data_IF_047948548283
#
_entry.id   IF_047948548283
#
_cell.length_a   1.000
_cell.length_b   1.000
_cell.length_c   1.000
_cell.angle_alpha   90.00
_cell.angle_beta   90.00
_cell.angle_gamma   90.00
#
_symmetry.space_group_name_H-M   'P 1'
#
loop_
_entity.id
_entity.type
_entity.pdbx_description
1 polymer ?
#
# COMPACT_ATOMS: atom_id res chain seq x y z
N UNK A 1 -17.18 -24.77 17.14
CA UNK A 1 -15.42 -25.34 17.10
C UNK A 1 -15.33 -26.83 17.59
N UNK A 2 -16.05 -27.06 18.84
CA UNK A 2 -15.87 -28.35 19.13
C UNK A 2 -15.95 -29.30 18.72
N UNK A 3 -17.54 -29.29 17.83
CA UNK A 3 -17.98 -29.72 16.59
C UNK A 3 -17.17 -30.06 15.64
N UNK A 4 -16.50 -29.76 15.13
CA UNK A 4 -14.88 -29.76 14.22
C UNK A 4 -13.95 -30.57 14.37
N UNK A 5 -13.42 -30.18 15.68
CA UNK A 5 -12.42 -31.20 16.46
C UNK A 5 -13.02 -32.44 16.74
N UNK A 6 -14.13 -32.68 17.23
CA UNK A 6 -14.35 -33.70 17.70
C UNK A 6 -14.88 -34.94 16.31
N UNK A 7 -15.06 -33.78 15.49
CA UNK A 7 -15.84 -34.62 14.57
C UNK A 7 -13.97 -35.01 13.44
N UNK A 8 -12.88 -34.20 13.53
CA UNK A 8 -11.39 -34.94 13.06
C UNK A 8 -11.29 -35.77 14.23
N UNK A 9 -11.56 -36.16 15.69
CA UNK A 9 -10.54 -36.96 16.19
C UNK A 9 -11.51 -38.47 15.68
N UNK A 10 -12.83 -38.56 15.73
CA UNK A 10 -13.71 -39.37 15.34
C UNK A 10 -13.16 -39.82 14.04
N UNK A 11 -13.07 -39.11 13.25
CA UNK A 11 -12.50 -39.67 11.76
C UNK A 11 -11.06 -40.31 12.01
N UNK A 12 -10.19 -39.27 12.81
CA UNK A 12 -9.18 -40.06 13.05
C UNK A 12 -9.04 -41.25 13.94
N UNK A 13 -9.69 -41.69 14.95
CA UNK A 13 -9.95 -42.88 15.70
C UNK A 13 -10.55 -44.05 14.94
N UNK A 14 -11.29 -43.80 13.96
CA UNK A 14 -12.39 -44.90 13.15
C UNK A 14 -11.10 -44.81 11.65
N UNK A 15 -10.58 -44.59 11.02
CA UNK A 15 -9.44 -44.61 10.20
C UNK A 15 -8.28 -45.40 10.93
N UNK A 16 -8.21 -45.56 12.37
CA UNK A 16 -7.08 -45.98 12.60
C UNK A 16 -7.76 -47.57 13.14
N UNK A 17 -8.82 -47.73 13.67
CA UNK A 17 -10.01 -48.98 14.26
C UNK A 17 -9.85 -49.37 12.33
N UNK A 18 -10.13 -49.19 11.27
CA UNK A 18 -9.90 -49.88 10.02
C UNK A 18 -9.05 -50.33 9.83
N UNK A 19 -7.80 -49.90 9.82
CA UNK A 19 -6.62 -50.13 9.37
C UNK A 19 -5.80 -50.99 10.37
N UNK A 20 -6.60 -51.25 11.53
CA UNK A 20 -6.43 -52.67 12.26
C UNK A 20 -7.09 -53.63 11.92
N UNK A 21 -8.88 -53.83 11.74
CA UNK A 21 -9.40 -54.69 11.68
C UNK A 21 -9.04 -55.33 9.84
N UNK A 22 -7.85 -54.42 8.79
CA UNK A 22 -7.62 -54.73 8.02
C UNK A 22 -6.71 -55.55 8.17
N UNK A 23 -5.52 -55.40 9.44
CA UNK A 23 -4.38 -56.14 9.11
C UNK A 23 -4.75 -57.66 9.95
N UNK A 24 -5.82 -57.22 10.79
CA UNK A 24 -6.12 -59.14 11.92
C UNK A 24 -6.90 -59.40 10.76
N UNK A 25 -7.53 -58.96 10.00
CA UNK A 25 -8.18 -59.97 8.84
C UNK A 25 -7.22 -60.77 7.69
N UNK A 26 -6.17 -59.86 7.62
CA UNK A 26 -5.08 -60.30 6.49
C UNK A 26 -3.91 -61.36 7.49
N UNK A 27 -4.09 -61.19 8.52
CA UNK A 27 -3.06 -61.93 9.05
C UNK A 27 -4.03 -63.48 9.88
N UNK A 28 -4.89 -63.54 10.29
CA UNK A 28 -5.66 -64.82 10.55
C UNK A 28 -5.47 -64.50 12.29
N UNK A 29 -5.55 -64.00 12.73
CA UNK A 29 -5.49 -63.56 14.12
C UNK A 29 -6.34 -63.88 14.66
N UNK A 30 -6.65 -64.77 16.19
CA UNK A 30 -7.95 -65.06 16.89
C UNK A 30 -8.63 -63.93 17.15
N UNK A 31 -9.49 -64.19 17.71
CA UNK A 31 -10.59 -63.03 18.44
C UNK A 31 -9.62 -62.76 19.65
N UNK A 32 -9.81 -63.18 20.36
CA UNK A 32 -8.92 -62.66 21.64
C UNK A 32 -8.03 -61.98 21.95
N UNK A 33 -7.06 -62.10 20.76
CA UNK A 33 -5.63 -61.52 20.76
C UNK A 33 -6.73 -60.10 19.75
N UNK A 34 -6.93 -59.84 18.85
CA UNK A 34 -7.44 -58.62 18.40
C UNK A 34 -8.56 -57.58 19.28
N UNK A 35 -9.01 -58.48 20.31
CA UNK A 35 -9.68 -58.04 21.27
C UNK A 35 -8.82 -57.19 22.42
N UNK A 36 -7.91 -57.57 22.79
CA UNK A 36 -6.84 -57.03 23.82
C UNK A 36 -6.32 -56.31 22.91
N UNK A 37 -5.78 -56.31 21.92
CA UNK A 37 -4.71 -55.33 20.94
C UNK A 37 -5.44 -54.40 20.60
N UNK A 38 -6.72 -54.34 20.57
CA UNK A 38 -7.59 -53.60 20.11
C UNK A 38 -8.12 -52.25 21.58
N UNK A 39 -8.27 -53.11 22.56
CA UNK A 39 -8.19 -52.44 23.97
C UNK A 39 -7.37 -51.37 24.28
N UNK A 40 -6.12 -52.41 24.05
CA UNK A 40 -4.55 -50.97 24.62
C UNK A 40 -4.66 -50.18 23.91
N UNK A 41 -4.69 -50.36 22.41
CA UNK A 41 -4.90 -49.36 21.23
C UNK A 41 -5.76 -48.27 21.79
N UNK A 42 -6.95 -48.84 21.54
CA UNK A 42 -8.02 -47.44 22.17
C UNK A 42 -7.53 -46.38 23.61
N UNK A 43 -6.93 -47.04 24.81
CA UNK A 43 -6.33 -46.47 25.74
C UNK A 43 -5.28 -45.69 25.55
N UNK A 44 -3.95 -46.29 24.17
CA UNK A 44 -2.47 -45.47 24.31
C UNK A 44 -3.60 -44.16 23.21
N UNK A 45 -4.42 -44.76 22.34
CA UNK A 45 -4.83 -43.86 21.35
C UNK A 45 -5.47 -42.44 21.95
N UNK A 46 -6.45 -42.86 22.72
CA UNK A 46 -7.73 -42.00 23.39
C UNK A 46 -6.95 -41.28 23.92
N UNK A 47 -5.76 -41.46 25.47
CA UNK A 47 -5.24 -40.77 26.21
C UNK A 47 -4.52 -39.72 25.55
N UNK A 48 -3.59 -40.25 24.65
CA UNK A 48 -2.17 -39.54 23.63
C UNK A 48 -3.10 -37.94 22.30
N UNK A 49 -4.53 -38.26 22.11
CA UNK A 49 -5.44 -37.38 21.18
C UNK A 49 -6.13 -36.71 21.94
N UNK A 50 -6.86 -37.21 23.08
CA UNK A 50 -7.21 -35.49 23.90
C UNK A 50 -5.82 -34.85 24.64
N UNK A 51 -4.83 -35.04 24.72
CA UNK A 51 -3.44 -34.22 25.29
C UNK A 51 -3.11 -33.52 23.88
N UNK A 52 -2.94 -33.92 22.35
CA UNK A 52 -2.96 -33.51 21.71
C UNK A 52 -3.87 -32.91 20.97
N UNK A 53 -4.99 -33.19 21.20
CA UNK A 53 -6.53 -32.04 20.90
C UNK A 53 -6.26 -30.60 22.06
N UNK A 54 -6.29 -31.12 23.18
CA UNK A 54 -5.82 -29.83 24.21
C UNK A 54 -5.45 -28.51 24.11
N UNK A 55 -3.83 -29.38 23.79
CA UNK A 55 -2.57 -28.29 23.34
C UNK A 55 -3.06 -27.62 22.09
N UNK A 56 -3.71 -28.47 20.73
CA UNK A 56 -3.80 -27.84 19.80
C UNK A 56 -5.14 -26.77 20.00
N UNK A 57 -6.12 -26.93 20.25
CA UNK A 57 -6.90 -26.62 20.54
C UNK A 57 -6.57 -24.99 21.53
N UNK A 58 -5.44 -25.17 22.81
CA UNK A 58 -5.00 -23.67 23.19
C UNK A 58 -4.64 -23.07 22.49
N UNK A 59 -3.46 -23.95 21.46
CA UNK A 59 -2.55 -22.90 20.33
C UNK A 59 -4.15 -22.15 18.99
N UNK A 60 -4.87 -22.85 18.84
CA UNK A 60 -6.02 -22.54 18.38
C UNK A 60 -6.42 -21.21 18.60
N UNK A 61 -6.74 -21.48 19.91
CA UNK A 61 -7.94 -20.17 20.48
C UNK A 61 -7.27 -18.83 20.53
N UNK A 62 -5.23 -18.81 21.08
CA UNK A 62 -4.31 -17.97 21.21
C UNK A 62 -4.07 -17.32 19.50
N UNK A 63 -4.07 -18.18 18.79
CA UNK A 63 -4.16 -18.00 17.20
C UNK A 63 -5.22 -16.93 16.84
N UNK A 64 -6.38 -17.60 16.91
CA UNK A 64 -7.41 -16.64 16.20
C UNK A 64 -7.91 -15.75 17.30
N UNK A 65 -7.73 -15.72 18.65
CA UNK A 65 -8.26 -14.44 19.18
C UNK A 65 -7.01 -13.01 18.89
N UNK A 66 -5.62 -13.12 18.63
CA UNK A 66 -4.46 -12.70 18.36
C UNK A 66 -4.98 -12.49 16.58
N UNK A 67 -5.02 -13.18 15.77
CA UNK A 67 -5.23 -12.55 14.61
C UNK A 67 -6.46 -12.35 13.92
N UNK A 68 -7.52 -12.68 14.46
CA UNK A 68 -9.01 -12.12 13.69
C UNK A 68 -8.82 -10.96 14.00
N UNK A 69 -8.66 -10.34 15.27
CA UNK A 69 -8.66 -8.69 15.46
C UNK A 69 -7.84 -7.89 14.48
N UNK A 70 -6.94 -8.56 14.76
CA UNK A 70 -5.65 -8.13 13.70
C UNK A 70 -6.21 -7.85 12.01
N UNK A 71 -6.37 -8.87 11.69
CA UNK A 71 -7.15 -9.26 10.31
C UNK A 71 -8.22 -8.44 9.78
N UNK A 72 -9.62 -8.28 10.81
CA UNK A 72 -10.20 -7.14 11.22
C UNK A 72 -10.45 -6.13 10.76
N UNK A 73 -9.33 -5.12 12.07
CA UNK A 73 -8.69 -4.18 11.43
C UNK A 73 -7.91 -3.85 10.11
N UNK A 74 -7.07 -4.46 10.04
CA UNK A 74 -6.11 -4.23 8.40
C UNK A 74 -7.09 -4.45 7.75
N UNK A 75 -8.13 -5.21 7.09
CA UNK A 75 -9.17 -4.78 6.47
C UNK A 75 -9.90 -4.06 6.44
N UNK A 76 -10.83 -3.98 7.18
CA UNK A 76 -11.40 -2.81 7.69
C UNK A 76 -10.17 -1.24 6.91
N UNK A 77 -9.22 -1.29 7.49
CA UNK A 77 -8.18 0.33 7.36
C UNK A 77 -7.87 0.17 5.88
N UNK A 78 -7.68 -0.69 4.91
CA UNK A 78 -7.56 -1.05 3.90
C UNK A 78 -8.80 -0.74 3.26
N UNK A 79 -10.07 -1.24 3.24
CA UNK A 79 -11.17 -0.91 2.45
C UNK A 79 -11.46 0.63 2.33
N UNK A 80 -11.26 1.51 3.95
CA UNK A 80 -11.20 2.78 3.83
C UNK A 80 -10.35 3.84 3.03
N UNK A 81 -8.93 3.21 2.80
CA UNK A 81 -7.65 3.80 2.17
C UNK A 81 -8.01 3.31 0.51
N UNK A 82 -8.60 2.70 0.81
CA UNK A 82 -8.61 1.99 -1.09
C UNK A 82 -10.16 3.17 -1.54
N UNK A 83 -10.86 3.20 -0.63
CA UNK A 83 -12.43 4.02 -0.61
C UNK A 83 -11.72 5.12 -0.83
N UNK A 84 -10.87 5.58 -0.51
CA UNK A 84 -10.44 7.28 0.04
C UNK A 84 -9.59 7.45 -1.48
N UNK A 85 -8.79 6.55 -1.86
CA UNK A 85 -7.87 6.37 -3.03
C UNK A 85 -8.67 6.29 -4.40
N UNK A 86 -9.79 5.84 -4.37
CA UNK A 86 -10.85 5.23 -5.26
C UNK A 86 -11.71 6.88 -4.97
N UNK A 87 -12.28 7.52 -4.44
CA UNK A 87 -12.93 8.89 -4.97
C UNK A 87 -11.67 9.69 -4.86
N UNK A 88 -10.81 10.12 -4.58
CA UNK A 88 -9.63 11.01 -5.32
C UNK A 88 -9.15 10.44 -6.55
N UNK A 89 -8.76 9.82 -6.85
CA UNK A 89 -8.94 9.16 -8.41
C UNK A 89 -10.17 9.37 -9.20
N UNK A 90 -11.05 9.30 -8.87
CA UNK A 90 -12.41 9.67 -9.81
C UNK A 90 -12.16 11.35 -9.69
N UNK A 91 -12.15 11.92 -8.92
CA UNK A 91 -12.03 13.58 -9.28
C UNK A 91 -10.71 13.70 -9.39
N UNK A 92 -10.01 13.69 -9.61
CA UNK A 92 -8.80 13.82 -10.31
C UNK A 92 -9.20 13.54 -11.33
N UNK A 93 -9.79 12.32 -11.75
CA UNK A 93 -9.86 12.55 -13.23
C UNK A 93 -11.04 13.03 -13.79
N UNK A 94 -11.74 13.33 -13.19
CA UNK A 94 -12.70 14.50 -13.85
C UNK A 94 -11.90 16.04 -13.82
N UNK A 95 -11.41 16.37 -13.11
CA UNK A 95 -10.75 17.32 -13.06
C UNK A 95 -10.06 17.31 -14.36
N UNK A 96 -8.73 16.47 -14.65
CA UNK A 96 -8.27 16.32 -15.71
C UNK A 96 -8.95 16.62 -16.91
N UNK A 97 -9.85 15.77 -16.99
CA UNK A 97 -10.63 15.50 -18.64
C UNK A 97 -11.24 16.77 -18.87
N UNK A 98 -11.54 17.73 -17.94
CA UNK A 98 -12.52 19.10 -18.19
C UNK A 98 -11.60 19.94 -18.78
N UNK A 99 -9.89 19.88 -18.48
CA UNK A 99 -9.36 20.89 -19.29
C UNK A 99 -8.49 20.31 -20.67
N UNK A 100 -9.38 20.65 -21.65
CA UNK A 100 -8.85 20.73 -23.07
C UNK A 100 -7.69 21.03 -23.08
N UNK A 101 -7.02 21.52 -22.38
CA UNK A 101 -5.32 21.91 -22.75
C UNK A 101 -4.60 20.76 -22.07
N UNK A 102 -5.02 20.11 -20.92
CA UNK A 102 -3.68 18.68 -20.66
C UNK A 102 -3.65 17.78 -21.88
N UNK A 103 -2.27 17.65 -22.03
CA UNK A 103 -2.14 16.38 -22.89
C UNK A 103 -2.52 15.41 -22.20
N UNK A 104 -3.07 14.02 -22.91
CA UNK A 104 -2.84 12.66 -22.72
C UNK A 104 -1.96 12.13 -22.02
N UNK A 105 -0.71 12.43 -21.91
CA UNK A 105 0.84 12.25 -21.37
C UNK A 105 0.56 12.28 -20.04
N UNK A 106 0.46 14.06 -20.16
CA UNK A 106 0.77 14.78 -18.75
C UNK A 106 -0.36 14.01 -17.64
N UNK A 107 -2.02 13.39 -17.93
CA UNK A 107 -2.62 13.33 -17.72
C UNK A 107 -2.33 11.77 -16.77
N UNK A 108 -1.98 11.03 -17.64
CA UNK A 108 -1.50 9.19 -17.77
C UNK A 108 -0.09 9.45 -16.87
N UNK A 109 0.67 10.10 -16.44
CA UNK A 109 1.86 10.78 -15.75
C UNK A 109 1.44 10.79 -14.59
N UNK A 110 0.62 11.71 -14.32
CA UNK A 110 0.22 12.65 -12.87
C UNK A 110 -0.81 11.48 -11.77
N UNK A 111 -1.76 10.62 -13.24
CA UNK A 111 -2.28 9.41 -12.39
C UNK A 111 -1.60 8.24 -11.87
N UNK A 112 -0.49 7.73 -12.57
CA UNK A 112 0.46 7.11 -12.37
C UNK A 112 1.35 7.19 -11.09
N UNK A 113 1.74 8.42 -10.95
CA UNK A 113 2.39 8.65 -10.01
C UNK A 113 1.91 8.40 -8.56
N UNK A 114 0.67 9.63 -8.50
CA UNK A 114 -0.46 9.18 -7.61
C UNK A 114 -0.62 7.89 -7.25
N UNK A 115 -0.82 7.31 -8.28
CA UNK A 115 -1.78 5.75 -8.26
C UNK A 115 -0.52 4.86 -6.69
N UNK A 116 0.76 4.99 -7.57
CA UNK A 116 1.85 4.49 -6.90
C UNK A 116 2.34 4.93 -5.64
N UNK A 117 2.16 6.33 -5.21
CA UNK A 117 2.61 6.82 -3.65
C UNK A 117 1.49 6.79 -3.31
N UNK A 118 0.11 6.58 -3.77
CA UNK A 118 -1.25 5.95 -2.88
C UNK A 118 -1.39 4.06 -1.91
N UNK A 119 -0.62 3.49 -3.14
CA UNK A 119 -0.23 2.05 -3.38
C UNK A 119 0.81 2.06 -1.89
N UNK A 120 1.59 2.44 -1.82
CA UNK A 120 2.98 2.42 -1.18
C UNK A 120 2.68 2.83 0.17
N UNK A 121 1.72 3.88 0.67
CA UNK A 121 1.49 4.24 1.49
C UNK A 121 0.21 3.24 2.20
N UNK A 122 -0.68 2.81 1.25
CA UNK A 122 -1.71 1.73 1.59
C UNK A 122 -1.05 0.45 2.35
N UNK A 123 -0.23 0.14 1.53
CA UNK A 123 0.59 -1.54 1.93
C UNK A 123 1.48 -1.35 3.41
N UNK A 124 2.09 0.04 3.65
CA UNK A 124 2.82 0.29 4.74
C UNK A 124 1.86 0.05 6.05
N UNK A 125 0.54 0.86 5.78
CA UNK A 125 -0.20 1.08 6.72
C UNK A 125 -0.98 -0.27 7.29
N UNK A 126 -1.52 -1.29 5.82
CA UNK A 126 -1.92 -2.64 6.45
C UNK A 126 -0.60 -3.09 6.82
N UNK A 127 0.46 -3.15 6.99
CA UNK A 127 1.50 -4.10 7.05
C UNK A 127 1.73 -4.04 9.20
N UNK A 128 1.50 -2.58 9.27
CA UNK A 128 2.18 -1.86 10.55
C UNK A 128 0.70 -2.66 11.50
N UNK A 129 -0.49 -3.36 10.94
CA UNK A 129 -1.65 -3.95 11.46
C UNK A 129 -1.57 -5.62 11.70
N UNK A 130 -0.53 -5.76 11.33
CA UNK A 130 0.19 -7.44 11.14
C UNK A 130 1.21 -6.81 12.37
N UNK A 131 1.70 -6.42 13.18
CA UNK A 131 2.73 -6.03 13.98
C UNK A 131 4.06 -6.20 13.78
N UNK A 132 4.04 -5.68 11.98
CA UNK A 132 5.43 -5.62 11.41
C UNK A 132 5.67 -3.97 11.88
N UNK A 133 6.79 -4.12 12.15
CA UNK A 133 7.40 -2.29 12.75
C UNK A 133 7.92 -1.85 11.30
N UNK A 134 7.17 -0.79 10.83
CA UNK A 134 7.08 -0.23 9.67
C UNK A 134 8.00 1.04 9.67
N UNK A 135 8.50 1.05 11.20
CA UNK A 135 9.54 2.47 11.33
C UNK A 135 10.50 2.37 10.43
N UNK A 136 11.19 1.33 10.13
CA UNK A 136 12.41 1.35 9.20
C UNK A 136 12.11 1.62 8.00
N UNK A 137 10.87 0.73 7.46
CA UNK A 137 10.63 1.60 6.21
C UNK A 137 9.89 3.28 5.61
N UNK A 138 9.37 3.63 6.59
CA UNK A 138 9.20 4.86 6.55
C UNK A 138 10.44 5.65 6.59
N UNK A 139 11.52 5.29 7.61
CA UNK A 139 12.38 5.84 7.58
C UNK A 139 13.26 5.80 6.16
N UNK A 140 13.27 4.69 5.67
CA UNK A 140 13.75 4.61 3.84
C UNK A 140 13.06 5.64 2.86
N UNK A 141 11.66 5.54 3.19
CA UNK A 141 10.93 6.35 2.28
C UNK A 141 11.52 7.70 2.69
N UNK A 142 11.88 8.38 3.78
CA UNK A 142 11.74 9.52 3.94
C UNK A 142 12.89 10.35 3.22
N UNK A 143 14.16 9.37 3.34
CA UNK A 143 15.29 9.73 2.57
C UNK A 143 14.94 9.75 1.53
N UNK A 144 13.99 8.72 0.58
CA UNK A 144 14.37 8.83 -0.77
C UNK A 144 13.16 10.21 -1.22
N UNK A 145 11.76 10.34 -0.19
CA UNK A 145 11.53 11.52 -0.21
C UNK A 145 12.09 12.76 -0.26
N UNK A 146 13.32 12.59 0.63
CA UNK A 146 13.88 14.37 0.23
C UNK A 146 15.18 14.50 -0.77
N UNK A 147 15.44 13.18 -1.41
CA UNK A 147 16.02 13.67 -2.66
C UNK A 147 15.08 13.69 -3.66
N UNK A 148 13.93 13.24 -3.87
CA UNK A 148 13.16 13.53 -4.66
C UNK A 148 12.33 15.36 -4.51
N UNK A 149 12.38 15.55 -3.09
CA UNK A 149 12.31 16.48 -2.93
C UNK A 149 13.60 18.06 -3.38
N UNK A 150 14.44 17.23 -3.07
CA UNK A 150 15.67 18.10 -3.94
C UNK A 150 16.01 18.26 -5.51
N UNK A 151 15.88 17.13 -5.94
CA UNK A 151 15.27 17.29 -7.35
C UNK A 151 14.43 18.20 -7.91
N UNK A 152 13.19 17.91 -7.12
CA UNK A 152 12.28 18.65 -7.21
C UNK A 152 12.39 20.37 -7.31
N UNK A 153 13.33 20.88 -6.41
CA UNK A 153 13.37 22.24 -6.12
C UNK A 153 13.65 23.24 -6.66
N UNK A 154 14.32 23.17 -8.28
CA UNK A 154 14.05 24.30 -9.09
C UNK A 154 12.86 24.38 -9.55
N UNK A 155 12.21 23.47 -10.00
CA UNK A 155 10.94 23.49 -10.70
C UNK A 155 9.75 24.00 -9.55
N UNK A 156 10.07 23.88 -7.94
CA UNK A 156 8.99 24.38 -7.27
C UNK A 156 9.06 25.95 -7.05
N UNK A 157 11.00 26.56 -7.05
CA UNK A 157 11.09 27.45 -6.83
C UNK A 157 10.55 28.41 -8.17
N UNK A 158 10.57 28.01 -9.12
CA UNK A 158 10.13 28.68 -10.40
C UNK A 158 8.71 28.71 -10.14
N UNK A 159 7.90 27.29 -10.05
CA UNK A 159 6.71 27.81 -9.91
C UNK A 159 5.91 28.76 -8.63
N UNK A 160 6.26 29.08 -7.60
CA UNK A 160 6.29 29.85 -6.35
C UNK A 160 6.51 31.06 -7.01
N UNK A 161 7.81 31.18 -7.44
CA UNK A 161 8.08 32.58 -8.14
C UNK A 161 6.96 32.90 -8.90
N UNK A 162 6.41 32.33 -9.93
CA UNK A 162 5.28 32.52 -11.05
C UNK A 162 4.42 33.01 -10.41
N UNK A 163 4.22 32.36 -8.66
CA UNK A 163 2.48 32.66 -8.35
C UNK A 163 2.64 33.80 -7.80
N UNK A 164 4.03 34.41 -7.43
CA UNK A 164 4.19 35.37 -6.41
C UNK A 164 4.35 37.10 -7.14
N UNK A 165 4.48 36.74 -8.78
CA UNK A 165 4.65 37.56 -9.70
C UNK A 165 3.07 37.85 -9.69
N UNK A 166 2.46 36.93 -10.27
CA UNK A 166 0.87 37.09 -10.31
C UNK A 166 -0.02 37.82 -9.04
N UNK A 167 0.24 37.30 -7.99
CA UNK A 167 -0.16 37.55 -6.80
C UNK A 167 -0.04 39.52 -7.14
N UNK A 168 1.63 39.46 -6.21
CA UNK A 168 2.04 40.97 -6.17
C UNK A 168 2.46 42.00 -7.20
N UNK A 169 2.01 41.48 -8.63
CA UNK A 169 2.18 42.12 -9.61
C UNK A 169 3.23 43.43 -9.32
N UNK A 170 4.84 42.90 -9.66
CA UNK A 170 5.73 43.43 -9.37
C UNK A 170 6.30 44.37 -10.80
N UNK A 171 5.45 43.79 -12.11
CA UNK A 171 5.21 44.32 -12.90
C UNK A 171 4.13 43.90 -13.68
N UNK A 172 4.15 43.78 -14.86
CA UNK A 172 2.59 42.98 -15.72
C UNK A 172 3.16 43.12 -17.34
N UNK A 173 2.70 42.39 -17.91
CA UNK A 173 2.65 42.01 -19.02
C UNK A 173 2.48 43.44 -20.26
N UNK A 174 3.46 43.55 -20.75
CA UNK A 174 3.53 45.45 -21.40
C UNK A 174 4.57 46.09 -20.96
N UNK A 175 5.30 45.48 -19.79
CA UNK A 175 6.21 46.65 -19.14
C UNK A 175 7.64 46.09 -19.76
N UNK A 176 8.16 46.95 -19.22
CA UNK A 176 9.88 47.07 -19.65
C UNK A 176 10.39 47.11 -18.57
N UNK A 177 12.00 46.34 -18.83
CA UNK A 177 11.92 45.72 -17.60
C UNK A 177 13.75 45.63 -17.70
N UNK A 178 14.41 45.50 -16.86
CA UNK A 178 15.55 44.86 -17.20
C UNK A 178 15.90 43.92 -16.17
N UNK A 179 16.17 42.67 -16.56
CA UNK A 179 16.32 41.69 -15.63
C UNK A 179 18.16 40.57 -15.91
N UNK A 180 18.41 40.30 -14.99
CA UNK A 180 19.93 40.02 -15.05
C UNK A 180 21.07 40.43 -16.54
N UNK A 181 20.78 42.15 -16.51
CA UNK A 181 21.49 42.67 -17.45
C UNK A 181 21.15 42.64 -19.07
N UNK A 182 19.73 41.46 -18.88
CA UNK A 182 18.99 41.69 -20.21
C UNK A 182 17.42 42.96 -19.83
N UNK A 183 18.06 43.72 -21.02
CA UNK A 183 16.29 44.71 -22.05
C UNK A 183 15.54 44.18 -22.40
N UNK A 184 14.02 43.73 -22.14
CA UNK A 184 13.21 43.44 -22.77
C UNK A 184 11.47 43.90 -22.25
N UNK A 185 10.88 43.80 -23.27
CA UNK A 185 9.17 44.04 -22.75
C UNK A 185 8.51 42.66 -22.52
N UNK A 186 7.93 42.60 -21.33
CA UNK A 186 7.35 41.11 -20.91
C UNK A 186 6.05 41.08 -21.66
N UNK A 187 5.84 40.18 -22.61
CA UNK A 187 5.18 39.44 -23.63
C UNK A 187 4.03 38.28 -22.69
N UNK A 188 4.67 37.58 -21.63
CA UNK A 188 3.56 36.37 -21.17
C UNK A 188 4.28 36.25 -19.63
N UNK A 189 3.66 36.04 -18.99
CA UNK A 189 4.31 35.82 -17.64
C UNK A 189 3.39 34.13 -17.91
N UNK A 190 3.63 33.57 -17.24
CA UNK A 190 3.77 31.59 -17.32
C UNK A 190 4.08 31.08 -16.19
N UNK A 191 3.25 30.24 -15.34
CA UNK A 191 3.38 29.90 -14.32
C UNK A 191 5.22 29.16 -14.05
N UNK A 192 5.72 28.99 -14.81
CA UNK A 192 7.55 28.39 -14.96
C UNK A 192 8.38 29.35 -15.30
N UNK A 193 8.05 30.02 -16.47
CA UNK A 193 9.21 31.47 -17.10
C UNK A 193 7.90 32.24 -17.14
N UNK A 194 8.98 33.66 -17.57
CA UNK A 194 8.85 34.98 -17.73
C UNK A 194 8.86 34.91 -19.40
N UNK A 195 8.32 35.46 -20.69
CA UNK A 195 8.91 35.73 -21.78
C UNK A 195 8.96 37.13 -22.35
N UNK A 196 9.98 37.67 -22.34
CA UNK A 196 10.33 38.55 -22.99
C UNK A 196 11.03 38.80 -24.29
N UNK A 197 10.34 40.11 -24.57
CA UNK A 197 10.58 40.08 -26.07
C UNK A 197 11.92 41.52 -26.19
N UNK A 198 13.07 41.52 -26.87
CA UNK A 198 14.15 41.99 -26.65
C UNK A 198 14.07 43.06 -27.54
N UNK A 199 14.42 44.81 -27.71
CA UNK A 199 14.69 45.88 -28.86
C UNK A 199 15.03 45.10 -30.27
N UNK A 200 15.54 43.82 -30.33
CA UNK A 200 15.49 43.35 -31.24
C UNK A 200 14.98 42.50 -31.86
N UNK A 201 13.75 42.49 -31.17
CA UNK A 201 12.52 41.77 -31.63
C UNK A 201 12.53 39.87 -31.51
N UNK A 202 13.66 39.56 -30.40
CA UNK A 202 13.82 38.29 -30.05
C UNK A 202 13.19 37.87 -28.99
N UNK A 203 12.56 36.77 -28.87
CA UNK A 203 11.65 36.16 -27.97
C UNK A 203 12.62 35.10 -26.64
N UNK A 204 13.23 35.37 -24.90
CA UNK A 204 13.69 34.76 -24.81
C UNK A 204 12.50 34.43 -23.64
N UNK A 205 13.08 33.56 -23.09
CA UNK A 205 12.56 32.82 -21.94
C UNK A 205 13.25 32.48 -20.61
N UNK A 206 12.85 33.42 -20.03
CA UNK A 206 13.40 33.44 -18.06
C UNK A 206 13.02 32.28 -17.35
N UNK A 207 13.82 31.88 -16.68
CA UNK A 207 12.52 31.31 -15.58
C UNK A 207 12.16 31.93 -14.20
N UNK A 208 11.19 32.09 -14.25
CA UNK A 208 10.15 32.88 -12.93
C UNK A 208 11.13 33.29 -11.56
N UNK A 209 12.18 31.95 -11.17
CA UNK A 209 12.95 32.07 -10.42
C UNK A 209 14.03 33.42 -10.07
N UNK A 210 14.14 33.91 -11.55
CA UNK A 210 15.56 34.96 -11.88
C UNK A 210 14.75 36.28 -11.90
N UNK A 211 13.43 36.54 -11.75
CA UNK A 211 12.72 37.73 -11.75
C UNK A 211 12.65 38.32 -10.91
N UNK A 212 13.00 37.13 -9.67
CA UNK A 212 11.98 37.83 -8.06
C UNK A 212 13.83 38.18 -7.04
N UNK A 213 14.46 37.27 -7.72
CA UNK A 213 16.05 37.47 -6.96
C UNK A 213 16.82 38.74 -7.75
#
# INVERSE_FOLDING_TARGET
MSLLLTQFTVAITVAVQDAIQAASDSLGMEPEVVQESGAVLDDLVSGDIDVIQSRFAGYWDRFISTMLPGLLKALVLFIVLYLVFRVVRSILGKILRRSKKVDSGLESLLMKTFSMLAWVLIVIMVLDQFGIDVTALLAGLSIIGLAVSFAAKDSLENFISGITILIDRPFRGGDQIVVDGTYGTVEEITLRSTRLRTLNNEMMVMPNMLMIN
#
